data_IF_570688463091
#
_entry.id   IF_570688463091
#
_cell.length_a   1.000
_cell.length_b   1.000
_cell.length_c   1.000
_cell.angle_alpha   90.00
_cell.angle_beta   90.00
_cell.angle_gamma   90.00
#
_symmetry.space_group_name_H-M   'P 1'
#
loop_
_entity.id
_entity.type
_entity.pdbx_description
1 polymer ?
#
# COMPACT_ATOMS: atom_id res chain seq x y z
N UNK A 1 25.93 -5.64 -8.96
CA UNK A 1 25.48 -6.14 -7.45
C UNK A 1 24.84 -5.37 -6.78
N UNK A 2 23.57 -5.27 -5.87
CA UNK A 2 23.51 -4.40 -4.92
C UNK A 2 22.75 -5.17 -3.42
N UNK A 3 22.64 -4.18 -2.39
CA UNK A 3 22.39 -4.26 -0.69
C UNK A 3 22.01 -3.31 -0.32
N UNK A 4 21.43 -3.10 0.80
CA UNK A 4 21.45 -1.90 1.77
C UNK A 4 22.31 -0.79 1.90
N UNK A 5 23.43 -1.12 2.01
CA UNK A 5 24.91 -0.60 1.54
C UNK A 5 25.33 0.03 0.18
N UNK A 6 24.99 -0.55 -0.87
CA UNK A 6 25.13 -0.19 -2.57
C UNK A 6 24.36 -0.44 -3.02
N UNK A 7 22.99 0.79 -3.16
CA UNK A 7 21.56 1.26 -4.26
C UNK A 7 22.43 0.89 -5.37
N UNK A 8 21.18 0.84 -6.15
CA UNK A 8 21.64 0.78 -8.07
C UNK A 8 21.61 1.58 -8.27
N UNK A 9 22.04 2.54 -9.82
CA UNK A 9 22.35 3.47 -10.42
C UNK A 9 20.90 3.64 -10.96
N UNK A 10 20.69 5.35 -10.71
CA UNK A 10 20.00 5.75 -11.23
C UNK A 10 18.69 5.37 -12.44
N UNK A 11 17.41 5.31 -11.90
CA UNK A 11 16.47 4.32 -13.14
C UNK A 11 17.15 2.82 -13.16
N UNK A 12 17.21 2.12 -12.08
CA UNK A 12 17.37 1.17 -11.60
C UNK A 12 17.17 0.94 -10.54
N UNK A 13 16.00 -0.68 -9.91
CA UNK A 13 15.81 -1.00 -8.66
C UNK A 13 16.74 -2.07 -8.68
N UNK A 14 16.87 -2.67 -6.86
CA UNK A 14 17.28 -3.29 -6.53
C UNK A 14 16.12 -4.67 -6.39
N UNK A 15 16.44 -6.04 -7.05
CA UNK A 15 15.84 -7.05 -6.83
C UNK A 15 17.00 -8.24 -6.68
N UNK A 16 15.98 -8.75 -6.04
CA UNK A 16 17.32 -9.83 -4.95
C UNK A 16 18.70 -10.34 -5.32
N UNK A 17 19.59 -8.67 -5.00
CA UNK A 17 20.94 -8.16 -5.31
C UNK A 17 21.14 -8.22 -6.36
N UNK A 18 20.57 -7.95 -7.73
CA UNK A 18 20.52 -7.52 -8.91
C UNK A 18 19.90 -6.38 -9.13
N UNK A 19 20.73 -5.42 -9.52
CA UNK A 19 20.05 -4.40 -10.63
C UNK A 19 19.54 -4.33 -12.05
N UNK A 20 17.92 -4.27 -11.49
CA UNK A 20 17.30 -4.13 -12.87
C UNK A 20 16.87 -2.53 -13.16
N UNK A 21 16.63 -2.56 -14.86
CA UNK A 21 15.70 -1.07 -15.04
C UNK A 21 13.91 -1.17 -14.08
N UNK A 22 13.85 0.13 -14.21
CA UNK A 22 13.17 0.96 -13.33
C UNK A 22 11.60 0.26 -14.49
N UNK A 23 10.97 -0.19 -13.92
CA UNK A 23 9.65 -0.18 -14.35
C UNK A 23 8.46 1.00 -15.29
N UNK A 24 8.57 0.84 -16.31
CA UNK A 24 7.87 1.93 -16.97
C UNK A 24 6.20 1.77 -16.39
N UNK A 25 5.13 2.71 -17.19
CA UNK A 25 3.81 3.13 -17.39
C UNK A 25 3.10 1.55 -17.40
N UNK A 26 2.23 1.38 -17.03
CA UNK A 26 1.08 0.30 -16.71
C UNK A 26 1.91 -0.74 -16.73
N UNK A 27 3.26 -1.00 -16.44
CA UNK A 27 4.01 -2.37 -15.97
C UNK A 27 4.14 -2.46 -14.98
N UNK A 28 4.00 -4.42 -14.65
CA UNK A 28 3.27 -4.69 -13.01
C UNK A 28 4.54 -4.44 -12.16
N UNK A 29 4.53 -4.16 -10.78
CA UNK A 29 4.82 -4.20 -10.02
C UNK A 29 4.35 -4.63 -9.19
N UNK A 30 5.89 -4.88 -7.90
CA UNK A 30 5.17 -5.52 -6.45
C UNK A 30 5.61 -4.74 -5.20
N UNK A 31 6.43 -4.14 -5.37
CA UNK A 31 7.58 -3.38 -4.11
C UNK A 31 7.14 -1.75 -4.51
N UNK A 32 7.63 -1.29 -3.47
CA UNK A 32 7.59 0.26 -3.38
C UNK A 32 8.98 0.60 -4.18
N UNK A 33 9.12 1.43 -4.83
CA UNK A 33 10.50 1.51 -5.38
C UNK A 33 10.77 0.92 -6.64
N UNK A 34 10.13 0.37 -7.04
CA UNK A 34 10.46 -0.38 -8.50
C UNK A 34 10.21 0.43 -9.86
N UNK A 35 8.99 1.29 -9.65
CA UNK A 35 8.68 2.07 -10.71
C UNK A 35 9.85 3.01 -10.83
N UNK A 36 10.08 3.69 -12.26
CA UNK A 36 10.58 4.77 -12.78
C UNK A 36 10.62 5.87 -11.87
N UNK A 37 11.44 7.27 -12.12
CA UNK A 37 10.87 8.36 -11.43
C UNK A 37 9.58 9.08 -12.30
N UNK A 38 8.96 9.11 -11.13
CA UNK A 38 7.57 10.25 -11.82
C UNK A 38 6.62 9.04 -11.85
N UNK A 39 6.48 7.78 -11.65
CA UNK A 39 5.78 6.62 -11.22
C UNK A 39 5.41 5.78 -10.07
N UNK A 40 4.23 5.80 -9.47
CA UNK A 40 4.30 5.48 -8.42
C UNK A 40 3.66 4.12 -8.61
N UNK A 41 3.88 2.84 -8.15
CA UNK A 41 2.86 1.13 -8.37
C UNK A 41 1.59 1.58 -7.35
N UNK A 42 1.08 1.49 -8.07
CA UNK A 42 -0.75 1.59 -7.54
C UNK A 42 -1.37 0.59 -7.90
N UNK A 43 -2.04 -0.31 -7.00
CA UNK A 43 -2.49 -1.54 -7.68
C UNK A 43 -1.76 -2.45 -8.44
N UNK A 44 -0.75 -2.47 -7.91
CA UNK A 44 -0.04 -3.73 -8.58
C UNK A 44 0.75 -2.98 -9.86
N UNK A 45 0.40 -1.89 -10.58
CA UNK A 45 0.80 -1.34 -11.98
C UNK A 45 1.95 -0.27 -11.22
N UNK A 46 2.71 0.42 -12.26
CA UNK A 46 3.25 1.67 -12.35
C UNK A 46 2.51 2.89 -13.01
N UNK A 47 2.01 3.78 -12.19
CA UNK A 47 1.04 5.15 -12.87
C UNK A 47 1.67 5.97 -12.68
N UNK A 48 1.12 6.77 -13.61
CA UNK A 48 2.01 8.27 -13.58
C UNK A 48 0.76 9.23 -12.61
N UNK A 49 1.18 10.07 -12.02
CA UNK A 49 0.38 11.63 -11.44
C UNK A 49 0.08 11.41 -10.04
N UNK A 50 0.07 9.57 -9.63
CA UNK A 50 -0.13 9.33 -8.36
C UNK A 50 1.11 9.76 -7.24
N UNK A 51 0.83 10.21 -6.18
CA UNK A 51 2.19 10.12 -4.78
C UNK A 51 2.16 8.48 -4.31
N UNK A 52 2.82 8.63 -3.45
CA UNK A 52 3.15 7.85 -2.62
C UNK A 52 2.34 7.73 -1.33
N UNK A 53 1.30 6.93 -0.84
CA UNK A 53 0.49 6.99 -0.17
C UNK A 53 -1.12 7.39 0.06
N UNK A 54 -1.26 7.51 -1.46
CA UNK A 54 -2.62 7.71 -2.09
C UNK A 54 -3.28 6.19 -1.79
N UNK A 55 -4.55 6.14 -2.06
CA UNK A 55 -5.25 4.64 -2.20
C UNK A 55 -4.77 4.11 -2.84
N UNK A 56 -4.48 2.87 -2.56
CA UNK A 56 -3.80 1.42 -3.68
C UNK A 56 -2.31 1.42 -3.50
N UNK A 57 -1.73 2.46 -3.32
CA UNK A 57 0.18 2.44 -3.27
C UNK A 57 0.09 1.65 -1.82
N UNK A 58 1.11 0.33 -2.57
CA UNK A 58 1.90 -0.26 -1.09
C UNK A 58 2.45 0.96 0.18
N UNK A 59 2.20 0.22 1.20
CA UNK A 59 2.25 0.61 2.20
C UNK A 59 3.35 -0.40 3.48
N UNK A 60 3.93 0.29 4.03
CA UNK A 60 4.31 -0.59 5.30
C UNK A 60 3.79 -0.07 6.81
N UNK A 61 3.66 1.10 7.12
CA UNK A 61 2.62 1.52 8.23
C UNK A 61 2.01 2.66 7.71
N UNK A 62 0.80 2.97 8.77
CA UNK A 62 -0.32 3.56 8.56
C UNK A 62 -0.16 5.49 8.32
N UNK A 63 0.96 5.64 8.61
CA UNK A 63 1.22 6.79 8.75
C UNK A 63 2.06 7.14 7.19
N UNK A 64 1.85 6.46 6.48
CA UNK A 64 2.35 6.46 5.23
C UNK A 64 1.35 6.88 4.15
N UNK A 65 0.41 6.17 4.75
CA UNK A 65 -1.22 6.62 4.06
C UNK A 65 -1.60 7.94 4.27
N UNK A 66 -1.99 8.43 3.03
CA UNK A 66 -3.20 9.79 3.50
C UNK A 66 -4.37 9.56 4.70
N UNK A 67 -4.46 10.80 5.29
CA UNK A 67 -5.30 10.96 6.56
C UNK A 67 -6.65 9.89 6.39
N UNK A 68 -7.22 9.86 5.05
CA UNK A 68 -8.36 9.21 4.99
C UNK A 68 -7.80 8.26 4.41
N UNK A 69 -6.87 6.92 4.52
CA UNK A 69 -6.62 5.87 4.43
C UNK A 69 -5.90 5.03 4.95
N UNK A 70 -5.70 4.04 5.21
CA UNK A 70 -4.94 3.07 6.22
C UNK A 70 -4.10 1.82 5.52
N UNK A 71 -3.34 1.62 6.47
CA UNK A 71 -2.14 0.49 5.29
C UNK A 71 -3.22 -1.09 5.88
N UNK A 72 -3.59 -1.47 5.21
CA UNK A 72 -3.86 -2.74 5.48
C UNK A 72 -3.57 -3.99 4.27
N UNK A 73 -3.62 -5.05 4.80
CA UNK A 73 -3.52 -6.33 3.86
C UNK A 73 -4.48 -6.64 3.21
N UNK A 74 -4.48 -6.67 2.09
CA UNK A 74 -5.54 -6.74 0.53
C UNK A 74 -5.12 -7.78 0.11
N UNK A 75 -5.37 -9.57 0.43
CA UNK A 75 -5.00 -10.40 -0.02
C UNK A 75 -5.66 -10.63 -1.40
N UNK A 76 -6.69 -10.32 -1.81
CA UNK A 76 -6.73 -9.68 -2.81
C UNK A 76 -5.79 -9.23 -4.72
N UNK A 77 -5.02 -8.55 -3.61
CA UNK A 77 -4.13 -7.69 -4.21
C UNK A 77 -2.55 -8.16 -4.12
N UNK A 78 -1.94 -8.66 -2.95
CA UNK A 78 -1.06 -8.79 -2.40
C UNK A 78 -0.71 -10.03 -1.60
N UNK A 79 -0.36 -11.33 -1.46
CA UNK A 79 -0.16 -11.66 -0.13
C UNK A 79 0.71 -11.60 0.59
N UNK A 80 1.66 -10.76 0.31
CA UNK A 80 2.82 -10.45 1.06
C UNK A 80 2.63 -8.63 1.88
N UNK A 81 2.36 -7.95 0.47
CA UNK A 81 2.42 -6.76 0.85
C UNK A 81 1.25 -5.61 1.48
N UNK A 82 1.29 -4.33 2.25
CA UNK A 82 0.12 -3.71 2.24
C UNK A 82 -0.08 -2.84 1.66
N UNK A 83 -1.23 -2.61 1.43
CA UNK A 83 -1.79 -1.20 0.42
C UNK A 83 -2.48 -0.31 1.42
N UNK A 84 -2.63 1.11 0.90
CA UNK A 84 -3.28 2.40 1.00
C UNK A 84 -4.85 2.38 0.98
N UNK A 85 -5.58 1.21 1.82
CA UNK A 85 -7.07 1.28 1.31
C UNK A 85 -8.04 2.35 2.01
N UNK A 86 -8.51 2.76 1.08
CA UNK A 86 -9.40 3.77 1.61
C UNK A 86 -10.73 4.06 2.82
N UNK A 87 -10.63 4.78 3.67
CA UNK A 87 -11.81 4.22 4.72
C UNK A 87 -12.91 4.52 4.54
N UNK A 88 -13.87 3.93 5.18
CA UNK A 88 -15.32 4.06 4.21
C UNK A 88 -15.95 5.22 4.39
N UNK A 89 -16.68 5.48 3.50
CA UNK A 89 -17.88 6.92 3.70
C UNK A 89 -19.39 6.34 4.46
N UNK A 90 -19.95 7.29 4.83
CA UNK A 90 -21.25 7.08 5.14
C UNK A 90 -22.23 6.11 4.49
N UNK A 91 -22.68 5.16 4.66
CA UNK A 91 -23.89 4.26 3.98
C UNK A 91 -23.04 3.10 3.32
N UNK A 92 -21.71 3.40 3.46
CA UNK A 92 -20.73 2.22 3.14
C UNK A 92 -20.87 0.74 3.83
N UNK A 93 -21.20 -0.45 3.08
CA UNK A 93 -20.92 -1.70 4.13
C UNK A 93 -19.78 -1.89 4.95
N UNK A 94 -20.07 -1.96 6.34
CA UNK A 94 -18.84 -1.89 7.25
C UNK A 94 -19.58 -3.70 7.59
N UNK A 95 -19.01 -4.82 7.40
CA UNK A 95 -19.04 -6.23 7.64
C UNK A 95 -18.22 -6.86 8.44
N UNK A 96 -18.65 -8.14 8.80
CA UNK A 96 -18.21 -9.07 9.80
C UNK A 96 -16.92 -9.43 8.70
N UNK A 97 -16.98 -9.62 7.54
CA UNK A 97 -15.69 -9.72 6.86
C UNK A 97 -15.00 -8.88 6.92
N UNK A 98 -13.33 -8.53 7.31
CA UNK A 98 -12.95 -8.15 8.18
C UNK A 98 -11.71 -7.78 6.43
N UNK A 99 -12.50 -6.87 5.74
CA UNK A 99 -11.54 -6.60 4.41
C UNK A 99 -10.47 -5.26 5.13
N UNK A 100 -10.28 -5.10 5.86
CA UNK A 100 -9.29 -4.61 6.56
C UNK A 100 -8.42 -5.60 7.44
N UNK A 101 -8.34 -6.60 7.27
CA UNK A 101 -7.08 -7.65 7.83
C UNK A 101 -6.03 -6.51 8.33
N UNK A 102 -5.76 -6.35 9.41
CA UNK A 102 -4.64 -5.75 9.85
C UNK A 102 -3.39 -6.77 9.95
N UNK A 103 -2.24 -6.26 9.10
CA UNK A 103 -0.86 -6.76 9.52
C UNK A 103 -0.42 -6.70 11.37
N UNK A 104 -0.37 -8.08 11.48
CA UNK A 104 0.37 -8.08 13.13
C UNK A 104 1.77 -7.83 12.01
N UNK A 105 2.80 -6.81 12.18
CA UNK A 105 3.75 -7.26 11.79
C UNK A 105 4.81 -6.24 13.43
N UNK A 106 5.63 -7.67 13.49
CA UNK A 106 6.44 -7.36 14.61
C UNK A 106 6.62 -7.24 15.96
N UNK A 107 5.55 -6.99 16.41
CA UNK A 107 5.28 -6.94 17.96
C UNK A 107 4.76 -5.49 18.58
N UNK A 108 4.94 -4.66 17.37
CA UNK A 108 3.87 -3.42 17.14
C UNK A 108 2.41 -3.55 17.20
N UNK A 109 1.42 -3.30 17.43
CA UNK A 109 0.23 -2.75 17.75
C UNK A 109 -0.22 -1.77 16.30
N UNK A 110 -0.43 -1.97 15.38
CA UNK A 110 -0.21 -0.17 14.50
C UNK A 110 -1.74 0.34 14.97
N UNK A 111 -1.95 1.41 15.01
CA UNK A 111 -3.28 1.89 15.60
C UNK A 111 -4.33 1.47 14.86
N UNK A 112 -5.23 1.04 15.71
CA UNK A 112 -6.97 0.21 15.08
C UNK A 112 -7.45 1.35 13.95
N UNK A 113 -6.53 1.35 12.81
CA UNK A 113 -7.89 2.38 11.77
C UNK A 113 -8.78 1.27 11.93
N UNK A 114 -9.89 1.63 11.95
CA UNK A 114 -11.26 1.83 11.74
C UNK A 114 -11.81 2.15 10.46
N UNK A 115 -12.46 0.54 10.19
CA UNK A 115 -13.23 0.73 8.70
C UNK A 115 -13.48 2.43 8.14
N UNK A 116 -14.81 2.57 9.16
CA UNK A 116 -14.61 4.13 8.96
C UNK A 116 -13.97 5.23 9.10
N UNK A 117 -14.34 6.13 8.57
CA UNK A 117 -14.10 7.31 8.67
C UNK A 117 -14.10 8.20 9.90
N UNK A 118 -13.18 8.98 10.17
CA UNK A 118 -13.43 9.78 11.69
C UNK A 118 -14.66 10.34 12.02
N UNK A 119 -15.13 9.97 13.32
CA UNK A 119 -17.12 10.59 13.20
C UNK A 119 -17.82 9.35 12.93
N UNK A 120 -17.46 8.61 11.94
CA UNK A 120 -18.16 7.24 11.51
C UNK A 120 -18.18 6.24 12.15
N UNK A 121 -19.29 5.35 13.16
CA UNK A 121 -19.71 4.00 13.63
C UNK A 121 -19.90 3.10 12.67
N UNK A 122 -19.39 2.07 12.60
CA UNK A 122 -20.00 1.08 11.82
C UNK A 122 -21.25 0.56 12.66
N UNK A 123 -22.37 0.73 12.87
CA UNK A 123 -23.76 0.19 13.06
C UNK A 123 -24.43 -1.13 12.18
N UNK A 124 -24.61 -2.11 12.82
CA UNK A 124 -25.67 -3.14 12.36
C UNK A 124 -26.93 -2.61 12.06
N UNK A 125 -27.28 -2.10 11.12
CA UNK A 125 -28.93 -1.78 10.95
C UNK A 125 -29.45 -3.49 10.20
N UNK A 126 -30.25 -3.81 11.03
CA UNK A 126 -30.93 -4.68 11.49
C UNK A 126 -32.35 -4.81 12.07
#
# INVERSE_FOLDING_TARGET
>A
ECNINKPCPKDQFCDVHMCRSCLHESTPCHFIGTCCQGFVCQYGQCTKGVKQGMPGTYCDKTSECDENSCCVRELSLSTRNSVCKPMLNEYESCGPINLFHQVYTDGRVEPVCGPCKQGLQCKNVG
#
